data_IF_262476840897
#
_entry.id   IF_262476840897
#
_cell.length_a   1.000
_cell.length_b   1.000
_cell.length_c   1.000
_cell.angle_alpha   90.00
_cell.angle_beta   90.00
_cell.angle_gamma   90.00
#
_symmetry.space_group_name_H-M   'P 1'
#
loop_
_entity.id
_entity.type
_entity.pdbx_description
1 polymer ?
#
# COMPACT_ATOMS: atom_id res chain seq x y z
N UNK A 1 -14.91 -5.74 8.98
CA UNK A 1 -15.39 -5.58 9.98
C UNK A 1 -15.42 -5.82 11.22
N UNK A 2 -15.52 -5.68 12.12
CA UNK A 2 -15.34 -6.37 13.78
C UNK A 2 -16.37 -7.78 13.52
N UNK A 3 -15.65 -9.16 13.37
CA UNK A 3 -16.41 -10.16 13.38
C UNK A 3 -16.27 -10.72 15.02
N UNK A 4 -15.96 -10.05 15.38
CA UNK A 4 -16.05 -10.45 16.85
C UNK A 4 -14.97 -11.11 17.79
N UNK A 5 -14.09 -11.71 16.53
CA UNK A 5 -12.42 -12.24 17.25
C UNK A 5 -11.60 -10.93 17.61
N UNK A 6 -11.18 -11.78 18.09
CA UNK A 6 -9.99 -11.02 18.81
C UNK A 6 -9.05 -9.95 17.93
N UNK A 7 -8.71 -9.95 16.55
CA UNK A 7 -8.11 -9.62 15.82
C UNK A 7 -8.38 -8.01 15.22
N UNK A 8 -7.57 -7.30 15.74
CA UNK A 8 -7.98 -5.67 15.10
C UNK A 8 -8.58 -5.48 14.00
N UNK A 9 -9.57 -4.97 13.94
CA UNK A 9 -10.43 -4.41 12.67
C UNK A 9 -10.03 -3.13 12.64
N UNK A 10 -10.19 -2.39 11.02
CA UNK A 10 -9.59 -0.77 11.41
C UNK A 10 -9.96 -0.22 12.21
N UNK A 11 -11.39 0.12 12.50
CA UNK A 11 -11.83 0.79 13.40
C UNK A 11 -10.60 0.57 15.13
N UNK A 12 -10.46 -0.73 15.17
CA UNK A 12 -9.76 -1.05 16.68
C UNK A 12 -8.28 -0.86 16.27
N UNK A 13 -7.83 -0.46 14.92
CA UNK A 13 -6.19 -0.14 14.59
C UNK A 13 -6.20 2.03 14.76
N UNK A 14 -7.35 2.30 14.38
CA UNK A 14 -7.08 4.08 14.60
C UNK A 14 -7.44 3.84 15.90
N UNK A 15 -8.45 3.43 16.68
CA UNK A 15 -8.65 3.80 18.41
C UNK A 15 -7.11 3.45 19.00
N UNK A 16 -6.25 2.55 18.36
CA UNK A 16 -5.40 2.02 18.95
C UNK A 16 -4.32 2.78 18.67
N UNK A 17 -4.02 3.28 17.72
CA UNK A 17 -3.18 4.81 16.60
C UNK A 17 -3.56 6.32 17.62
N UNK A 18 -4.84 6.43 18.00
CA UNK A 18 -4.81 7.77 18.87
C UNK A 18 -4.69 7.25 20.08
N UNK A 19 -5.46 6.16 21.15
CA UNK A 19 -4.83 6.03 22.13
C UNK A 19 -3.16 5.68 22.73
N UNK A 20 -2.32 5.74 21.00
CA UNK A 20 -0.94 5.83 21.64
C UNK A 20 -0.22 7.27 22.20
N UNK A 21 -1.01 8.11 21.78
CA UNK A 21 -0.79 9.47 22.04
C UNK A 21 0.11 10.42 21.11
N UNK A 22 0.33 9.42 19.65
CA UNK A 22 0.88 10.35 18.91
C UNK A 22 0.12 11.09 17.98
N UNK A 23 0.13 12.50 17.56
CA UNK A 23 -0.64 12.72 16.36
C UNK A 23 -0.46 12.53 15.64
N UNK A 24 -1.50 12.56 13.92
CA UNK A 24 -1.19 12.50 13.00
C UNK A 24 -0.50 13.76 12.38
N UNK A 25 0.39 13.53 11.79
CA UNK A 25 1.53 13.80 11.02
C UNK A 25 0.61 14.73 9.62
N UNK A 26 0.28 15.97 9.36
CA UNK A 26 -0.18 16.04 8.03
C UNK A 26 0.08 16.01 6.96
N UNK A 27 1.70 15.77 7.03
CA UNK A 27 2.51 15.65 6.00
C UNK A 27 2.94 14.28 5.86
N UNK A 28 2.70 13.09 6.66
CA UNK A 28 2.25 11.36 6.71
C UNK A 28 1.37 11.23 5.54
N UNK A 29 1.93 9.73 4.85
CA UNK A 29 1.10 9.05 4.00
C UNK A 29 0.20 8.24 4.81
N UNK A 30 -0.67 8.41 4.97
CA UNK A 30 -1.65 7.21 5.51
C UNK A 30 -2.11 5.92 4.22
N UNK A 31 -1.67 4.97 4.81
CA UNK A 31 -2.32 4.07 3.41
C UNK A 31 -3.34 2.77 4.14
N UNK A 32 -4.49 2.88 3.73
CA UNK A 32 -5.40 2.04 3.94
C UNK A 32 -5.64 0.76 2.97
N UNK A 33 -5.20 -0.44 3.16
CA UNK A 33 -5.48 -1.64 2.10
C UNK A 33 -6.17 -2.46 3.07
N UNK A 34 -7.37 -3.16 3.17
CA UNK A 34 -7.90 -3.68 3.19
C UNK A 34 -9.39 -4.38 2.87
N UNK A 35 -10.46 -4.80 3.24
CA UNK A 35 -11.07 -5.72 2.59
C UNK A 35 -11.57 -7.07 2.18
N UNK A 36 -10.14 -7.61 1.79
CA UNK A 36 -9.87 -8.93 1.29
C UNK A 36 -10.40 -10.10 2.53
N UNK A 37 -10.26 -9.84 3.73
CA UNK A 37 -11.04 -10.66 4.47
C UNK A 37 -12.57 -10.36 5.35
N UNK A 38 -13.15 -9.39 4.58
CA UNK A 38 -14.49 -9.39 4.37
C UNK A 38 -14.92 -10.02 3.11
N UNK A 39 -14.29 -9.91 1.86
CA UNK A 39 -14.68 -11.11 0.79
C UNK A 39 -14.72 -12.66 1.14
N UNK A 40 -13.57 -13.06 1.87
CA UNK A 40 -13.09 -14.22 2.37
C UNK A 40 -14.24 -14.65 3.63
N UNK A 41 -14.74 -13.61 4.29
CA UNK A 41 -15.82 -14.25 5.24
C UNK A 41 -17.11 -14.21 4.46
N UNK A 42 -17.78 -13.18 3.32
CA UNK A 42 -18.40 -13.53 2.47
C UNK A 42 -18.61 -14.39 1.39
N UNK A 43 -17.60 -15.22 1.35
CA UNK A 43 -17.44 -16.99 0.60
C UNK A 43 -17.39 -17.81 1.68
N UNK A 44 -17.44 -17.37 3.07
CA UNK A 44 -17.29 -18.63 4.10
C UNK A 44 -16.25 -19.60 4.29
N UNK A 45 -14.76 -18.73 4.01
CA UNK A 45 -13.55 -19.01 4.32
C UNK A 45 -13.38 -19.63 5.70
N UNK A 46 -13.86 -18.57 6.69
CA UNK A 46 -13.62 -18.83 7.98
C UNK A 46 -14.91 -19.42 8.66
N UNK A 47 -15.38 -20.26 8.11
CA UNK A 47 -16.70 -21.08 8.47
C UNK A 47 -18.16 -20.12 8.76
N UNK A 48 -19.51 -21.47 8.98
CA UNK A 48 -20.68 -20.44 9.01
C UNK A 48 -20.63 -19.86 10.05
N UNK A 49 -20.29 -19.84 11.19
CA UNK A 49 -19.87 -18.79 12.38
C UNK A 49 -19.40 -17.80 12.30
N UNK A 50 -19.81 -17.00 11.99
CA UNK A 50 -18.92 -15.35 11.35
C UNK A 50 -18.83 -14.94 10.07
N UNK A 51 -19.31 -15.61 9.03
CA UNK A 51 -18.87 -15.45 7.31
C UNK A 51 -19.36 -14.22 7.41
N UNK A 52 -20.56 -13.67 7.83
CA UNK A 52 -21.46 -12.14 7.28
C UNK A 52 -22.06 -11.90 9.04
N UNK A 53 -21.62 -12.37 10.06
CA UNK A 53 -22.02 -11.88 11.18
C UNK A 53 -23.40 -11.83 11.17
N UNK A 54 -24.18 -11.00 11.69
CA UNK A 54 -25.50 -10.49 11.77
C UNK A 54 -26.33 -9.83 10.91
N UNK A 55 -25.22 -10.27 9.62
CA UNK A 55 -26.35 -9.64 8.52
C UNK A 55 -27.09 -10.64 8.22
N UNK A 56 -28.14 -10.08 6.93
CA UNK A 56 -29.52 -10.98 6.58
C UNK A 56 -28.87 -11.61 5.57
N UNK A 57 -27.93 -11.01 4.54
CA UNK A 57 -27.22 -11.51 3.37
C UNK A 57 -25.82 -11.37 2.96
N UNK A 58 -25.83 -11.36 1.98
CA UNK A 58 -23.94 -11.27 1.86
C UNK A 58 -23.48 -10.11 1.20
N UNK A 59 -24.94 -9.64 0.41
CA UNK A 59 -24.79 -8.14 0.19
C UNK A 59 -24.83 -6.90 0.59
N UNK A 60 -25.75 -7.24 1.63
CA UNK A 60 -25.87 -6.09 3.10
C UNK A 60 -24.30 -6.28 3.58
N UNK A 61 -23.81 -7.68 4.13
CA UNK A 61 -22.98 -7.15 4.62
C UNK A 61 -21.65 -6.80 3.68
N UNK A 62 -21.59 -6.97 2.34
CA UNK A 62 -20.26 -6.19 1.83
C UNK A 62 -20.72 -4.73 1.35
N UNK A 63 -22.28 -4.39 1.15
CA UNK A 63 -22.56 -3.18 0.92
C UNK A 63 -22.05 -2.20 2.67
N UNK A 64 -22.26 -3.07 3.62
CA UNK A 64 -21.45 -2.67 4.56
C UNK A 64 -20.56 -2.61 4.80
N UNK A 65 -19.17 -3.16 4.51
CA UNK A 65 -17.89 -3.22 4.76
C UNK A 65 -17.43 -2.42 3.80
N UNK A 66 -18.10 -2.05 2.62
CA UNK A 66 -17.89 -1.12 1.65
C UNK A 66 -18.04 0.60 2.34
N UNK A 67 -19.22 1.04 3.02
CA UNK A 67 -19.22 1.86 4.06
C UNK A 67 -18.30 2.14 5.09
N UNK A 68 -18.01 1.22 5.55
CA UNK A 68 -17.15 0.65 6.93
C UNK A 68 -15.80 1.96 6.19
N UNK A 69 -15.46 0.96 4.92
CA UNK A 69 -14.25 1.45 4.73
C UNK A 69 -14.17 3.04 4.16
N UNK A 70 -14.97 3.46 3.51
CA UNK A 70 -15.23 4.88 3.47
C UNK A 70 -15.22 6.06 4.65
N UNK A 71 -15.90 5.60 5.95
CA UNK A 71 -15.84 5.74 7.19
C UNK A 71 -14.55 5.90 8.14
N UNK A 72 -13.60 5.23 7.54
CA UNK A 72 -12.46 4.86 8.15
C UNK A 72 -11.09 5.88 7.27
N UNK A 73 -11.45 6.11 6.07
CA UNK A 73 -11.13 7.07 5.32
C UNK A 73 -11.84 8.72 5.77
N UNK A 74 -12.98 8.68 6.29
CA UNK A 74 -13.24 9.97 6.58
C UNK A 74 -12.70 10.26 8.29
N UNK A 75 -12.41 8.96 8.89
CA UNK A 75 -11.82 9.02 10.11
C UNK A 75 -10.69 9.70 9.79
N UNK A 76 -9.49 9.34 9.28
CA UNK A 76 -8.11 9.61 9.32
C UNK A 76 -8.64 11.18 8.66
N UNK A 77 -8.98 11.35 7.61
CA UNK A 77 -9.08 12.96 7.27
C UNK A 77 -9.22 13.65 8.39
N UNK A 78 -10.44 13.36 9.66
CA UNK A 78 -11.40 14.21 10.80
C UNK A 78 -10.15 14.41 11.29
N UNK A 79 -8.59 13.24 11.74
CA UNK A 79 -7.91 13.26 12.49
C UNK A 79 -6.59 13.56 12.25
N UNK A 80 -7.20 14.94 10.56
CA UNK A 80 -6.08 15.41 10.27
C UNK A 80 -4.99 15.21 8.80
N UNK A 81 -5.02 14.07 8.90
CA UNK A 81 -4.66 12.63 7.59
C UNK A 81 -5.18 13.70 6.11
N UNK A 82 -3.53 14.07 5.73
CA UNK A 82 -3.61 15.08 4.24
C UNK A 82 -3.36 14.39 3.64
N UNK A 83 -2.81 13.11 3.08
CA UNK A 83 -2.38 11.82 2.32
C UNK A 83 -3.21 11.04 2.34
N UNK A 84 -4.02 10.62 1.81
CA UNK A 84 -4.44 9.26 2.01
C UNK A 84 -4.51 8.11 1.03
N UNK A 85 -3.68 7.17 0.96
CA UNK A 85 -3.72 5.72 -0.16
C UNK A 85 -4.35 4.97 0.44
N UNK A 86 -5.73 4.81 -0.63
CA UNK A 86 -6.57 3.61 0.21
C UNK A 86 -6.44 2.78 -1.61
N UNK A 87 -6.44 1.35 -1.14
CA UNK A 87 -7.22 0.47 -2.14
C UNK A 87 -8.16 0.13 -2.46
N UNK A 88 -8.84 -1.01 -3.29
CA UNK A 88 -9.95 -1.13 -3.09
C UNK A 88 -10.16 -2.53 -2.71
N UNK A 89 -11.42 -3.75 -2.62
CA UNK A 89 -11.22 -5.01 -2.25
C UNK A 89 -10.35 -5.79 -3.45
N UNK A 90 -9.29 -6.64 -2.97
CA UNK A 90 -8.27 -6.95 -3.61
C UNK A 90 -8.18 -7.87 -5.07
N UNK A 91 -9.08 -9.01 -4.41
CA UNK A 91 -9.28 -10.45 -5.11
C UNK A 91 -9.84 -10.08 -6.63
N UNK A 92 -8.61 -10.40 -7.69
CA UNK A 92 -9.10 -9.89 -8.88
C UNK A 92 -10.11 -10.90 -9.68
N UNK A 93 -11.28 -10.19 -10.08
CA UNK A 93 -12.02 -11.61 -11.36
C UNK A 93 -13.29 -11.60 -10.54
N UNK A 94 -13.18 -12.11 -8.82
CA UNK A 94 -13.91 -12.24 -8.01
C UNK A 94 -15.46 -11.36 -7.73
N UNK A 95 -16.27 -12.72 -8.45
CA UNK A 95 -17.72 -12.07 -8.33
C UNK A 95 -18.12 -11.03 -6.90
N UNK A 96 -17.29 -11.60 -6.10
CA UNK A 96 -18.17 -11.10 -4.84
C UNK A 96 -17.22 -9.38 -4.45
N UNK A 97 -15.94 -9.68 -4.64
CA UNK A 97 -15.13 -8.35 -5.08
C UNK A 97 -15.56 -7.05 -5.90
N UNK A 98 -16.03 -8.20 -7.19
CA UNK A 98 -16.79 -6.75 -8.10
C UNK A 98 -17.79 -5.89 -7.60
N UNK A 99 -18.95 -7.13 -6.50
CA UNK A 99 -20.09 -6.67 -5.87
C UNK A 99 -19.51 -5.77 -4.59
N UNK A 100 -18.60 -5.79 -4.02
CA UNK A 100 -18.29 -4.85 -3.07
C UNK A 100 -17.11 -3.34 -3.34
N UNK A 101 -16.53 -3.84 -4.59
CA UNK A 101 -15.94 -2.66 -5.53
C UNK A 101 -17.34 -1.72 -5.67
N UNK A 102 -17.94 -1.80 -6.06
CA UNK A 102 -19.77 -1.53 -6.71
C UNK A 102 -20.31 -0.88 -5.85
N UNK A 103 -20.16 -1.26 -4.32
CA UNK A 103 -20.57 -0.84 -2.72
C UNK A 103 -19.50 0.31 -2.44
N UNK A 104 -18.43 0.18 -2.62
CA UNK A 104 -17.23 1.54 -2.50
C UNK A 104 -17.45 2.34 -3.59
N UNK A 105 -17.09 2.74 -4.53
CA UNK A 105 -17.78 3.26 -5.43
C UNK A 105 -18.97 4.34 -5.13
N UNK A 106 -19.89 3.44 -4.85
CA UNK A 106 -20.95 4.69 -4.26
C UNK A 106 -21.17 5.04 -2.90
N UNK A 107 -20.23 4.25 -2.42
CA UNK A 107 -19.92 4.72 -1.10
C UNK A 107 -19.20 6.79 -0.85
N UNK A 108 -17.94 5.94 -1.96
CA UNK A 108 -17.01 7.07 -2.16
C UNK A 108 -17.64 8.21 -2.54
N UNK A 109 -18.59 8.17 -2.82
CA UNK A 109 -19.87 9.66 -3.31
C UNK A 109 -20.16 10.22 -2.37
N UNK A 110 -20.17 9.91 -0.85
CA UNK A 110 -20.51 10.50 0.21
C UNK A 110 -19.42 11.00 1.09
N UNK A 111 -18.00 10.66 0.66
CA UNK A 111 -17.00 11.16 1.26
C UNK A 111 -16.52 12.81 1.52
N UNK A 112 -16.61 13.69 2.51
CA UNK A 112 -16.82 15.43 2.84
C UNK A 112 -15.22 15.05 2.99
N UNK A 113 -14.21 15.20 2.28
CA UNK A 113 -12.76 15.66 2.37
C UNK A 113 -12.52 16.68 2.74
N UNK A 114 -11.52 17.45 4.20
CA UNK A 114 -10.81 18.43 4.03
C UNK A 114 -10.22 19.18 2.26
N UNK A 115 -10.15 20.50 2.30
CA UNK A 115 -10.17 20.52 0.85
C UNK A 115 -8.76 20.41 0.38
N UNK A 116 -7.78 20.82 1.51
CA UNK A 116 -6.08 20.12 1.34
C UNK A 116 -6.14 19.01 1.48
N UNK A 117 -7.06 18.17 1.46
CA UNK A 117 -6.70 16.26 1.93
C UNK A 117 -6.67 15.82 0.38
N UNK A 118 -5.47 15.10 0.12
CA UNK A 118 -5.27 14.26 -1.11
C UNK A 118 -5.35 12.64 -0.83
N UNK A 119 -6.08 12.28 -2.04
CA UNK A 119 -7.11 11.44 -1.52
C UNK A 119 -6.22 10.48 -3.01
N UNK A 120 -5.70 9.11 -2.99
CA UNK A 120 -4.61 8.84 -3.61
C UNK A 120 -5.57 7.04 -3.98
N UNK A 121 -6.27 6.95 -4.90
CA UNK A 121 -6.82 5.50 -4.85
C UNK A 121 -6.19 4.55 -6.23
N UNK A 122 -5.66 3.36 -5.46
CA UNK A 122 -4.88 2.56 -5.77
C UNK A 122 -5.76 0.93 -6.60
N UNK A 123 -6.33 0.68 -7.25
CA UNK A 123 -6.56 -0.33 -7.50
C UNK A 123 -6.21 -1.83 -7.54
N UNK A 124 -6.10 -2.03 -6.50
CA UNK A 124 -4.96 -3.65 -6.38
C UNK A 124 -5.69 -4.65 -7.03
N UNK A 125 -7.14 -4.93 -6.91
CA UNK A 125 -7.87 -5.69 -7.97
C UNK A 125 -7.62 -5.98 -9.41
N UNK A 126 -7.30 -4.48 -9.70
CA UNK A 126 -7.03 -4.26 -11.58
C UNK A 126 -5.20 -4.44 -11.74
N UNK A 127 -4.72 -3.94 -10.92
CA UNK A 127 -2.76 -4.28 -11.01
C UNK A 127 -3.17 -5.68 -10.83
N UNK A 128 -3.48 -6.68 -9.77
CA UNK A 128 -3.74 -8.01 -9.89
C UNK A 128 -4.02 -8.76 -11.08
N UNK A 129 -5.26 -8.33 -11.64
CA UNK A 129 -5.59 -8.66 -12.85
C UNK A 129 -4.49 -8.42 -14.14
N UNK A 130 -4.32 -7.42 -13.86
CA UNK A 130 -3.21 -6.85 -15.29
C UNK A 130 -1.87 -7.39 -15.13
N UNK A 131 -1.37 -7.80 -13.82
CA UNK A 131 0.10 -8.63 -13.75
C UNK A 131 -0.31 -10.00 -14.13
N UNK A 132 -1.74 -10.88 -13.40
CA UNK A 132 -1.56 -11.94 -14.72
C UNK A 132 -1.92 -11.98 -15.68
N UNK A 133 -2.39 -11.02 -16.61
CA UNK A 133 -2.72 -11.04 -18.04
C UNK A 133 -1.67 -10.49 -18.86
N UNK A 134 -0.42 -9.50 -18.32
CA UNK A 134 0.68 -8.86 -18.90
C UNK A 134 1.97 -8.46 -17.98
N UNK A 135 2.44 -9.64 -17.29
CA UNK A 135 3.32 -9.76 -15.79
C UNK A 135 4.52 -8.67 -17.07
N UNK A 136 4.79 -8.85 -18.48
CA UNK A 136 5.78 -8.26 -18.86
C UNK A 136 6.43 -6.66 -18.87
N UNK A 137 5.02 -6.36 -18.90
CA UNK A 137 4.38 -4.91 -18.75
C UNK A 137 5.05 -4.32 -17.15
N UNK A 138 5.21 -5.06 -16.36
CA UNK A 138 5.61 -4.75 -14.84
C UNK A 138 7.14 -5.38 -14.76
N UNK A 139 7.80 -5.53 -15.62
CA UNK A 139 8.71 -6.45 -15.23
C UNK A 139 9.28 -7.87 -14.54
N UNK A 140 8.12 -8.12 -14.83
CA UNK A 140 7.75 -9.60 -14.24
C UNK A 140 7.97 -11.19 -15.14
N UNK A 141 8.54 -12.29 -14.67
CA UNK A 141 8.18 -13.20 -15.98
C UNK A 141 6.78 -13.75 -15.76
N UNK A 142 6.71 -14.66 -16.82
CA UNK A 142 4.97 -15.10 -16.73
C UNK A 142 5.19 -15.83 -14.93
N UNK A 143 3.81 -15.68 -14.66
CA UNK A 143 3.02 -16.13 -13.34
C UNK A 143 2.32 -16.88 -13.12
N UNK A 144 2.75 -18.24 -12.72
CA UNK A 144 2.04 -19.69 -12.26
C UNK A 144 1.11 -19.65 -10.91
N UNK A 145 0.17 -19.59 -11.47
CA UNK A 145 -1.12 -19.46 -10.57
C UNK A 145 -1.76 -20.80 -10.32
N UNK A 146 -0.98 -22.04 -10.91
CA UNK A 146 -1.58 -23.70 -10.81
C UNK A 146 -0.77 -24.10 -9.33
N UNK A 147 -0.04 -23.48 -8.36
CA UNK A 147 0.73 -23.31 -7.58
C UNK A 147 1.62 -22.40 -6.21
N UNK A 148 1.10 -22.57 -5.21
CA UNK A 148 1.66 -21.20 -4.59
C UNK A 148 2.95 -21.34 -3.88
N UNK A 149 4.20 -20.80 -3.76
CA UNK A 149 5.68 -20.56 -3.97
C UNK A 149 5.97 -21.24 -1.92
N UNK A 150 4.83 -21.58 -1.31
CA UNK A 150 5.54 -22.53 -0.29
C UNK A 150 5.38 -24.00 -1.11
N UNK A 151 3.98 -24.76 -1.70
CA UNK A 151 4.06 -25.86 -2.15
C UNK A 151 5.20 -25.87 -3.22
N UNK A 152 5.41 -24.93 -3.74
CA UNK A 152 6.38 -25.26 -4.91
C UNK A 152 8.09 -25.09 -3.86
N UNK A 153 8.37 -25.11 -2.82
CA UNK A 153 9.29 -25.28 -2.04
C UNK A 153 10.56 -23.71 -2.68
N UNK A 154 9.59 -22.96 -3.29
CA UNK A 154 10.53 -21.64 -4.10
C UNK A 154 10.95 -20.71 -3.74
N UNK A 155 11.03 -20.56 -1.87
CA UNK A 155 10.83 -19.54 -1.10
C UNK A 155 12.80 -19.00 -1.06
N UNK A 156 13.63 -20.27 -0.98
CA UNK A 156 14.98 -19.75 -1.25
C UNK A 156 15.45 -19.37 -2.32
N UNK A 157 14.64 -18.94 -3.80
CA UNK A 157 14.78 -18.56 -4.61
C UNK A 157 13.79 -17.48 -5.17
N UNK A 158 13.61 -16.73 -3.89
CA UNK A 158 12.31 -15.23 -4.18
C UNK A 158 11.62 -15.68 -4.36
N UNK A 159 10.57 -17.04 -4.96
CA UNK A 159 9.21 -17.23 -5.47
C UNK A 159 9.39 -16.42 -6.97
N UNK A 160 10.50 -16.46 -7.91
CA UNK A 160 10.39 -15.81 -8.66
C UNK A 160 9.13 -16.58 -10.05
N UNK A 161 8.66 -16.38 -10.68
CA UNK A 161 7.58 -16.91 -11.70
C UNK A 161 6.63 -17.20 -10.80
N UNK A 162 6.09 -16.55 -9.60
CA UNK A 162 4.71 -17.45 -8.90
C UNK A 162 3.92 -16.34 -8.28
N UNK A 163 2.87 -16.39 -9.02
CA UNK A 163 1.90 -14.85 -7.92
C UNK A 163 1.38 -15.13 -6.60
N UNK A 164 1.01 -16.39 -6.01
CA UNK A 164 0.74 -16.24 -4.75
C UNK A 164 2.00 -17.03 -3.84
N UNK A 165 1.98 -16.25 -2.88
CA UNK A 165 3.27 -17.14 -1.95
C UNK A 165 2.39 -18.20 -1.00
N UNK A 166 0.75 -18.40 -0.78
CA UNK A 166 0.65 -19.32 0.03
C UNK A 166 -0.79 -19.97 -0.05
N UNK A 167 -1.49 -19.16 -1.16
CA UNK A 167 -2.96 -19.57 -1.71
C UNK A 167 -3.70 -17.88 -1.32
N UNK A 168 -3.54 -17.00 -1.03
CA UNK A 168 -3.67 -15.75 -0.54
C UNK A 168 -2.81 -14.47 -0.77
N UNK A 169 -1.90 -14.20 -0.53
CA UNK A 169 -0.76 -13.57 -0.43
C UNK A 169 0.22 -13.12 -1.80
N UNK A 170 0.09 -12.67 -1.78
CA UNK A 170 1.22 -12.42 -3.62
C UNK A 170 2.62 -12.64 -3.19
N UNK A 171 3.58 -12.96 -3.88
CA UNK A 171 4.70 -12.93 -3.86
C UNK A 171 5.32 -11.50 -3.39
N UNK A 172 6.43 -11.44 -3.13
CA UNK A 172 7.15 -10.46 -2.59
C UNK A 172 7.59 -9.69 -3.96
N UNK A 173 7.94 -10.17 -5.09
CA UNK A 173 7.99 -9.67 -6.40
C UNK A 173 6.74 -9.23 -7.13
N UNK A 174 6.08 -9.53 -6.98
CA UNK A 174 4.47 -8.90 -7.34
C UNK A 174 4.18 -7.78 -6.50
N UNK A 175 4.32 -7.99 -5.05
CA UNK A 175 4.49 -6.99 -4.04
C UNK A 175 5.11 -5.63 -4.47
N UNK A 176 6.65 -5.72 -5.06
CA UNK A 176 7.46 -4.75 -5.20
C UNK A 176 7.29 -4.38 -6.92
N UNK A 177 6.36 -4.98 -7.75
CA UNK A 177 5.75 -4.36 -9.07
C UNK A 177 4.69 -3.56 -8.68
N UNK A 178 3.69 -3.71 -7.56
CA UNK A 178 2.83 -3.10 -7.21
C UNK A 178 3.38 -1.59 -6.70
N UNK A 179 3.91 -1.83 -6.04
CA UNK A 179 5.09 -0.33 -5.69
C UNK A 179 5.53 0.54 -6.68
N UNK A 180 6.30 -0.26 -7.36
CA UNK A 180 6.85 0.59 -8.30
C UNK A 180 5.39 1.16 -9.79
N UNK A 181 4.60 0.58 -9.49
CA UNK A 181 3.19 1.30 -10.10
C UNK A 181 2.84 2.24 -9.53
N UNK A 182 2.25 2.16 -8.22
CA UNK A 182 2.00 3.61 -7.36
C UNK A 182 3.12 4.34 -7.50
N UNK A 183 4.25 3.99 -7.13
CA UNK A 183 5.34 5.24 -7.34
C UNK A 183 5.24 5.79 -8.74
N UNK A 184 4.87 5.13 -9.91
CA UNK A 184 4.48 5.68 -10.97
C UNK A 184 3.46 6.55 -11.65
N UNK A 185 2.40 6.25 -10.05
CA UNK A 185 1.06 6.96 -10.99
C UNK A 185 1.39 8.20 -9.59
N UNK A 186 1.58 8.18 -8.54
CA UNK A 186 1.33 9.02 -7.63
C UNK A 186 2.54 9.99 -7.03
N UNK A 187 3.78 9.65 -7.59
CA UNK A 187 5.11 10.45 -7.27
C UNK A 187 5.43 9.83 -6.23
N UNK A 188 5.35 8.92 -5.13
CA UNK A 188 5.54 9.00 -3.38
C UNK A 188 6.82 8.60 -3.28
N UNK A 189 7.72 8.66 -4.25
CA UNK A 189 9.33 8.47 -3.88
C UNK A 189 10.39 10.12 -4.42
N UNK A 190 9.41 10.54 -5.38
CA UNK A 190 9.95 11.91 -5.83
C UNK A 190 10.25 12.82 -4.87
N UNK A 191 9.68 13.30 -3.63
CA UNK A 191 9.89 13.93 -2.45
C UNK A 191 11.15 13.23 -1.96
N UNK A 192 11.64 12.26 -1.80
CA UNK A 192 12.83 11.57 -1.40
C UNK A 192 13.89 11.69 -2.35
N UNK A 193 14.16 12.25 -3.26
CA UNK A 193 15.54 13.22 -3.70
C UNK A 193 15.92 14.11 -3.16
N UNK A 194 15.82 13.91 -1.85
CA UNK A 194 16.43 15.08 -0.80
C UNK A 194 18.23 14.65 -0.89
N UNK A 195 19.03 14.90 -1.40
CA UNK A 195 20.22 14.70 -1.84
C UNK A 195 20.52 14.58 0.14
N UNK A 196 20.83 13.76 0.56
CA UNK A 196 20.78 13.84 2.07
C UNK A 196 21.90 14.74 2.50
N UNK A 197 21.91 15.32 3.89
CA UNK A 197 22.85 16.44 4.26
C UNK A 197 24.17 16.52 3.99
N UNK A 198 24.25 15.04 4.39
CA UNK A 198 25.76 13.96 4.64
C UNK A 198 26.43 14.66 3.07
N UNK A 199 25.80 14.68 2.07
CA UNK A 199 26.94 14.52 0.40
C UNK A 199 26.57 15.97 0.19
N UNK A 200 25.89 17.14 0.81
CA UNK A 200 26.06 18.46 0.48
C UNK A 200 27.51 18.41 1.41
N UNK A 201 27.45 17.89 2.60
CA UNK A 201 28.45 18.62 3.49
C UNK A 201 29.79 17.94 2.61
N UNK A 202 29.97 16.49 2.46
CA UNK A 202 31.09 15.73 1.88
C UNK A 202 31.54 16.37 0.29
N UNK A 203 30.53 16.97 -0.31
CA UNK A 203 31.06 17.54 -1.54
C UNK A 203 31.45 19.23 -1.20
N UNK A 204 30.97 20.01 -0.18
CA UNK A 204 31.07 20.96 0.36
C UNK A 204 32.92 20.75 1.02
N UNK A 205 33.07 19.58 1.90
CA UNK A 205 34.36 19.20 2.37
C UNK A 205 35.03 18.78 1.43
N UNK A 206 34.66 18.21 0.25
CA UNK A 206 35.69 17.54 -0.85
C UNK A 206 36.17 18.70 -1.82
N UNK A 207 35.57 19.90 -1.92
CA UNK A 207 35.88 21.02 -3.32
C UNK A 207 36.48 21.99 -2.17
N UNK A 208 36.19 21.63 -1.01
CA UNK A 208 37.03 22.80 0.13
C UNK A 208 38.41 22.21 0.05
N UNK A 209 38.96 20.83 0.14
CA UNK A 209 39.91 20.01 1.07
C UNK A 209 41.07 20.10 -0.39
N UNK A 210 40.01 20.43 -2.06
CA UNK A 210 40.89 20.09 -3.37
C UNK A 210 41.15 21.67 -3.60
N UNK A 211 40.67 23.05 -3.05
CA UNK A 211 40.66 23.98 -3.14
C UNK A 211 41.75 24.55 -2.21
N UNK A 212 42.02 24.03 -0.82
CA UNK A 212 42.74 24.07 -0.25
C UNK A 212 44.16 23.31 -0.98
N UNK A 213 44.09 22.25 -1.12
CA UNK A 213 45.51 21.41 -1.88
C UNK A 213 46.30 22.31 -2.56
N UNK A 214 45.18 23.03 -3.70
CA UNK A 214 45.48 23.65 -5.08
C UNK A 214 46.68 25.13 -4.27
N UNK A 215 46.18 25.32 -3.24
CA UNK A 215 46.08 27.02 -2.97
C UNK A 215 47.85 26.46 -2.37
N UNK A 216 47.72 25.84 -1.45
CA UNK A 216 49.23 25.58 -1.15
C UNK A 216 50.03 25.14 -1.55
N UNK A 217 50.01 24.19 -2.85
CA UNK A 217 51.09 23.57 -3.77
C UNK A 217 51.71 24.81 -4.77
N UNK A 218 50.35 26.07 -5.01
CA UNK A 218 50.75 27.78 -5.62
C UNK A 218 51.74 28.02 -4.50
N UNK A 219 52.12 28.22 -3.18
CA UNK A 219 53.28 29.10 -2.58
C UNK A 219 54.16 28.04 -2.39
N UNK A 220 54.47 26.44 -2.68
CA UNK A 220 55.73 26.48 -2.10
C UNK A 220 55.94 25.80 -3.78
N UNK A 221 55.70 26.43 -4.86
CA UNK A 221 56.67 26.75 -6.24
C UNK A 221 57.06 28.05 -6.23
N UNK A 222 58.07 28.19 -5.57
CA UNK A 222 59.43 29.41 -6.02
C UNK A 222 59.46 29.31 -7.52
N UNK A 223 59.50 30.37 -8.17
CA UNK A 223 59.91 30.43 -9.74
C UNK A 223 61.38 30.64 -9.32
N UNK A 224 62.31 30.10 -10.60
CA UNK A 224 63.51 29.49 -10.62
C UNK A 224 63.92 30.89 -11.58
#
# INVERSE_FOLDING_TARGET
MDTGDPIPDLSAQIGAFQASGRGIDPNGLYIVNLGGNDVFGAEGVFGPDGAIGSYPDVSSYLQAAAAHYVAEIQALNDLGARNILFTDFPLAGDPLTIEANGYLNAALAGLALDADTSLFFYSLSDFNRRVLTDPASFGLPPLRTDITCIAAGAQATGCTGIFSFDGIHPTAVVQAAGYAEMNRLFGLTAAQAVPEPASWAMMIAGFGALGAAMRVRRRTVKPA
#
